data_IF_463298005016
#
_entry.id   IF_463298005016
#
_cell.length_a   1.000
_cell.length_b   1.000
_cell.length_c   1.000
_cell.angle_alpha   90.00
_cell.angle_beta   90.00
_cell.angle_gamma   90.00
#
_symmetry.space_group_name_H-M   'P 1'
#
loop_
_entity.id
_entity.type
_entity.pdbx_description
1 polymer ?
#
# COMPACT_ATOMS: atom_id res chain seq x y z
N UNK A 1 15.50 18.63 4.76
CA UNK A 1 16.56 19.28 5.85
C UNK A 1 16.58 20.18 6.53
N UNK A 2 15.18 20.78 6.56
CA UNK A 2 14.80 21.68 7.83
C UNK A 2 14.25 21.10 9.01
N UNK A 3 13.53 20.23 8.55
CA UNK A 3 13.19 19.42 10.09
C UNK A 3 14.59 18.34 10.94
N UNK A 4 15.62 18.66 10.93
CA UNK A 4 16.66 18.11 11.38
C UNK A 4 17.62 19.36 11.77
N UNK A 5 17.63 20.44 11.35
CA UNK A 5 18.38 21.43 11.83
C UNK A 5 18.14 22.06 13.38
N UNK A 6 16.84 21.82 13.87
CA UNK A 6 16.12 21.86 14.86
C UNK A 6 16.45 21.14 16.11
N UNK A 7 17.72 20.21 16.09
CA UNK A 7 18.62 19.23 17.01
C UNK A 7 16.87 18.24 17.85
N UNK A 8 15.31 18.47 17.18
CA UNK A 8 14.71 17.00 17.23
C UNK A 8 14.56 16.22 16.43
N UNK A 9 14.28 15.05 17.49
CA UNK A 9 14.61 13.51 16.47
C UNK A 9 13.12 13.22 16.13
N UNK A 10 12.79 14.26 14.95
CA UNK A 10 11.34 14.14 14.08
C UNK A 10 11.66 13.48 13.67
N UNK A 11 10.23 12.53 13.34
CA UNK A 11 10.42 11.49 12.62
C UNK A 11 8.75 12.41 11.33
N UNK A 12 9.03 11.75 9.99
CA UNK A 12 8.39 12.42 9.13
C UNK A 12 7.64 11.48 8.58
N UNK A 13 5.94 11.25 8.52
CA UNK A 13 5.67 10.20 7.78
C UNK A 13 4.63 11.24 6.40
N UNK A 14 5.39 10.26 5.42
CA UNK A 14 4.80 10.96 4.11
C UNK A 14 3.37 9.96 3.53
N UNK A 15 2.45 10.03 3.21
CA UNK A 15 0.94 9.43 2.84
C UNK A 15 1.18 10.12 1.74
N UNK A 16 0.93 9.15 0.62
CA UNK A 16 0.28 9.57 -0.72
C UNK A 16 -0.32 8.49 -0.77
N UNK A 17 -2.11 8.80 -0.66
CA UNK A 17 -3.65 8.35 -0.85
C UNK A 17 -3.34 8.43 -2.74
N UNK A 18 -4.30 7.02 -2.95
CA UNK A 18 -4.31 6.90 -4.61
C UNK A 18 -3.03 7.61 -5.74
N UNK A 19 -2.17 6.85 -5.22
CA UNK A 19 -0.86 7.02 -5.67
C UNK A 19 -0.54 6.55 -7.13
N UNK A 20 -1.47 5.80 -7.71
CA UNK A 20 -1.78 5.63 -9.03
C UNK A 20 -1.72 6.75 -9.96
N UNK A 21 -2.29 8.07 -9.58
CA UNK A 21 -2.67 8.84 -10.33
C UNK A 21 -1.44 10.18 -10.04
N UNK A 22 -0.47 9.49 -9.36
CA UNK A 22 1.49 9.81 -9.95
C UNK A 22 1.69 9.47 -10.69
N UNK A 23 1.61 8.07 -11.52
CA UNK A 23 2.08 7.11 -12.18
C UNK A 23 1.69 6.87 -13.29
N UNK A 24 1.97 8.16 -14.00
CA UNK A 24 1.72 7.88 -15.40
C UNK A 24 3.11 8.32 -16.53
N UNK A 25 3.06 6.94 -17.56
CA UNK A 25 4.57 7.19 -18.28
C UNK A 25 4.67 8.67 -19.13
N UNK A 26 3.39 9.19 -18.82
CA UNK A 26 3.96 10.67 -19.70
C UNK A 26 4.44 11.65 -18.79
N UNK A 27 5.15 11.25 -17.22
CA UNK A 27 5.01 12.11 -16.50
C UNK A 27 6.17 10.82 -15.12
N UNK A 28 7.48 10.49 -16.14
CA UNK A 28 8.22 9.92 -15.65
C UNK A 28 8.68 10.39 -13.85
N UNK A 29 8.76 11.78 -13.67
CA UNK A 29 9.26 12.25 -12.43
C UNK A 29 8.60 11.58 -11.43
N UNK A 30 6.97 11.73 -10.98
CA UNK A 30 6.52 11.14 -10.07
C UNK A 30 6.96 10.14 -9.63
N UNK A 31 7.22 8.88 -10.28
CA UNK A 31 7.53 7.43 -10.33
C UNK A 31 9.13 7.52 -9.59
N UNK A 32 9.39 8.05 -10.18
CA UNK A 32 11.18 8.36 -9.77
C UNK A 32 11.12 8.48 -8.41
N UNK A 33 10.44 9.70 -8.08
CA UNK A 33 10.22 10.03 -6.73
C UNK A 33 9.63 9.11 -5.37
N UNK A 34 8.67 8.63 -5.98
CA UNK A 34 8.51 7.71 -5.15
C UNK A 34 9.36 6.24 -4.99
N UNK A 35 10.38 5.85 -6.04
CA UNK A 35 11.07 4.83 -5.90
C UNK A 35 12.41 5.80 -5.34
N UNK A 36 12.52 6.54 -5.12
CA UNK A 36 13.95 7.66 -4.93
C UNK A 36 13.56 7.27 -2.93
N UNK A 37 12.64 7.93 -2.70
CA UNK A 37 11.50 7.73 -1.45
C UNK A 37 11.81 6.35 -0.92
N UNK A 38 11.12 5.45 -1.34
CA UNK A 38 11.23 3.77 -0.97
C UNK A 38 12.19 3.67 -0.53
N UNK A 39 13.57 3.92 -1.12
CA UNK A 39 15.36 3.63 -0.48
C UNK A 39 15.99 4.29 0.12
N UNK A 40 15.40 5.82 0.49
CA UNK A 40 15.99 6.70 0.93
C UNK A 40 15.53 7.35 2.16
N UNK A 41 14.34 7.70 2.54
CA UNK A 41 13.40 7.95 3.21
C UNK A 41 13.93 7.45 4.84
N UNK A 42 14.18 6.51 4.79
CA UNK A 42 14.61 6.12 6.22
C UNK A 42 15.91 6.07 7.02
N UNK A 43 16.83 7.32 5.72
CA UNK A 43 18.15 7.43 6.60
C UNK A 43 17.81 9.59 6.71
N UNK A 44 16.44 9.64 6.47
CA UNK A 44 15.58 10.88 6.91
C UNK A 44 14.90 10.47 8.15
N UNK A 45 15.32 9.81 9.14
CA UNK A 45 13.78 9.25 10.03
C UNK A 45 12.53 9.56 9.57
N UNK A 46 12.23 8.88 8.37
CA UNK A 46 11.38 9.03 7.36
C UNK A 46 10.93 7.66 7.27
N UNK A 47 9.47 8.16 6.92
CA UNK A 47 8.32 6.88 6.96
C UNK A 47 7.38 7.11 5.36
N UNK A 48 7.34 6.11 4.24
CA UNK A 48 6.60 6.84 3.12
C UNK A 48 5.73 5.72 3.06
N UNK A 49 4.59 5.57 2.81
CA UNK A 49 2.65 4.90 2.70
C UNK A 49 2.52 5.55 1.43
N UNK A 50 2.96 5.04 0.70
CA UNK A 50 1.92 4.72 -1.02
C UNK A 50 0.69 3.86 -0.56
N UNK A 51 -0.65 4.50 -0.94
CA UNK A 51 -1.95 3.55 -1.38
C UNK A 51 -2.74 3.16 -2.46
N UNK A 52 -2.90 3.08 -3.32
CA UNK A 52 -3.14 2.52 -4.46
C UNK A 52 -4.65 1.52 -4.58
N UNK A 53 -5.74 2.19 -5.23
CA UNK A 53 -6.60 0.93 -5.35
C UNK A 53 -6.73 0.42 -7.07
N UNK A 54 -5.71 0.81 -7.61
CA UNK A 54 -4.99 0.27 -9.10
C UNK A 54 -3.91 -0.19 -8.97
N UNK A 55 -3.51 -0.99 -8.78
CA UNK A 55 -2.22 -1.87 -9.23
C UNK A 55 -1.94 -1.88 -10.73
N UNK A 56 -3.07 -2.25 -11.75
CA UNK A 56 -2.52 -2.05 -13.36
C UNK A 56 -1.96 -0.77 -13.73
N UNK A 57 -2.54 0.16 -13.29
CA UNK A 57 -1.54 1.30 -13.71
C UNK A 57 -0.25 1.14 -13.63
N UNK A 58 0.31 0.82 -12.34
CA UNK A 58 1.72 0.40 -12.11
C UNK A 58 2.12 -0.49 -12.84
N UNK A 59 1.91 -1.52 -13.45
CA UNK A 59 2.06 -2.23 -14.50
C UNK A 59 2.16 -2.04 -15.97
N UNK A 60 1.73 -1.26 -16.00
CA UNK A 60 1.21 -0.48 -17.53
C UNK A 60 2.15 -1.01 -18.94
N UNK A 61 3.70 -0.55 -18.09
CA UNK A 61 4.97 -1.16 -19.35
C UNK A 61 6.07 -1.54 -18.18
N UNK A 62 7.54 -2.40 -19.07
CA UNK A 62 8.28 -2.98 -18.47
C UNK A 62 9.01 -2.05 -17.70
N UNK A 63 9.21 -0.66 -18.14
CA UNK A 63 9.78 -0.16 -16.97
C UNK A 63 8.97 0.54 -15.99
N UNK A 64 7.41 1.02 -15.84
CA UNK A 64 7.10 1.03 -14.42
C UNK A 64 6.65 0.15 -13.63
N UNK A 65 7.16 -1.09 -14.41
CA UNK A 65 6.63 -2.71 -13.52
C UNK A 65 8.09 -2.92 -12.97
N UNK A 66 9.06 -2.78 -13.68
CA UNK A 66 10.41 -3.00 -13.29
C UNK A 66 10.64 -1.64 -11.65
N UNK A 67 10.08 -0.68 -11.89
CA UNK A 67 10.51 1.18 -10.42
C UNK A 67 9.10 0.28 -9.62
N UNK A 68 7.65 -0.11 -9.74
CA UNK A 68 7.07 -0.72 -9.19
C UNK A 68 7.57 -2.05 -7.91
N UNK A 69 8.08 -2.96 -8.78
CA UNK A 69 8.47 -3.66 -8.16
C UNK A 69 9.32 -3.43 -6.87
N UNK A 70 10.53 -2.89 -7.36
CA UNK A 70 11.20 -2.48 -6.41
C UNK A 70 11.10 -1.31 -5.02
N UNK A 71 9.86 -0.65 -5.26
CA UNK A 71 9.33 -0.24 -4.49
C UNK A 71 8.79 -1.12 -3.38
N UNK A 72 8.15 -2.08 -3.70
CA UNK A 72 7.50 -3.23 -3.59
C UNK A 72 8.53 -4.01 -2.54
N UNK A 73 9.97 -4.00 -3.33
CA UNK A 73 10.58 -5.09 -2.48
C UNK A 73 11.67 -3.99 -1.79
N UNK A 74 11.49 -3.16 -1.46
CA UNK A 74 11.94 -1.97 -0.43
C UNK A 74 10.92 -1.62 0.49
N UNK A 75 9.91 -2.01 0.52
CA UNK A 75 8.60 -1.62 1.44
C UNK A 75 9.15 -2.66 2.69
N UNK A 76 9.21 -2.59 3.66
CA UNK A 76 9.34 -3.11 4.93
C UNK A 76 7.75 -4.10 5.45
N UNK A 77 6.92 -2.94 4.90
CA UNK A 77 5.44 -3.99 5.29
C UNK A 77 4.52 -3.68 4.06
N UNK A 78 3.82 -4.31 4.01
CA UNK A 78 2.77 -4.56 2.90
C UNK A 78 1.36 -4.76 3.28
N UNK A 79 0.28 -4.21 2.62
CA UNK A 79 -0.68 -4.43 3.54
C UNK A 79 -1.98 -4.87 2.32
N UNK A 80 -2.24 -5.57 1.37
CA UNK A 80 -2.97 -6.50 0.46
C UNK A 80 -4.75 -6.45 0.98
N UNK A 81 -5.60 -5.51 0.83
CA UNK A 81 -6.82 -5.58 1.19
C UNK A 81 -7.57 -6.35 0.21
N UNK A 82 -9.06 -6.69 0.35
CA UNK A 82 -9.56 -7.40 -1.15
C UNK A 82 -9.37 -6.75 -1.76
N UNK A 83 -9.04 -8.12 -2.74
CA UNK A 83 -9.01 -7.64 -4.63
C UNK A 83 -9.83 -8.63 -5.49
N UNK A 84 -10.53 -8.02 -6.18
CA UNK A 84 -11.23 -9.00 -7.16
C UNK A 84 -10.14 -10.09 -8.06
N UNK A 85 -10.47 -11.21 -8.39
CA UNK A 85 -9.87 -12.19 -9.34
C UNK A 85 -8.52 -11.13 -10.41
N UNK A 86 -9.75 -10.64 -10.92
CA UNK A 86 -8.65 -9.72 -12.14
C UNK A 86 -7.72 -8.72 -11.57
N UNK A 87 -8.00 -8.05 -10.94
CA UNK A 87 -7.07 -7.20 -9.73
C UNK A 87 -5.90 -8.25 -9.19
N UNK A 88 -5.82 -9.45 -8.64
CA UNK A 88 -5.08 -10.57 -8.15
C UNK A 88 -4.10 -10.82 -9.24
N UNK A 89 -4.47 -11.05 -10.45
CA UNK A 89 -3.51 -11.35 -11.58
C UNK A 89 -2.65 -10.05 -11.49
N UNK A 90 -2.80 -8.50 -11.79
CA UNK A 90 -2.11 -7.78 -11.77
C UNK A 90 -1.00 -7.59 -10.45
N UNK A 91 -1.66 -7.80 -9.40
CA UNK A 91 -0.35 -7.99 -8.32
C UNK A 91 0.34 -9.37 -8.44
N UNK A 92 0.10 -10.21 -9.07
CA UNK A 92 0.39 -11.64 -9.44
C UNK A 92 1.92 -10.85 -10.34
N UNK A 93 1.56 -10.30 -11.53
CA UNK A 93 2.61 -9.97 -12.46
C UNK A 93 3.67 -9.08 -11.63
N UNK A 94 2.94 -8.17 -10.93
CA UNK A 94 4.16 -7.35 -10.13
C UNK A 94 5.00 -7.90 -9.27
N UNK A 95 4.91 -9.33 -8.77
CA UNK A 95 5.68 -10.15 -7.49
C UNK A 95 5.98 -10.73 -8.12
N UNK A 96 6.01 -11.57 -9.61
CA UNK A 96 6.65 -12.11 -10.27
C UNK A 96 8.10 -12.32 -10.10
N UNK A 97 8.76 -11.58 -9.86
CA UNK A 97 10.45 -11.75 -9.63
C UNK A 97 11.35 -12.13 -8.31
N UNK A 98 10.40 -12.68 -7.15
CA UNK A 98 10.97 -13.99 -6.19
C UNK A 98 9.55 -14.35 -5.29
N UNK A 99 8.73 -13.47 -4.87
CA UNK A 99 7.81 -13.72 -3.90
C UNK A 99 6.18 -13.93 -4.05
N UNK A 100 6.28 -14.66 -5.29
CA UNK A 100 4.89 -15.34 -5.66
C UNK A 100 4.16 -15.57 -4.74
N UNK A 101 2.45 -15.15 -4.49
CA UNK A 101 1.33 -15.82 -3.66
C UNK A 101 1.15 -17.46 -3.72
N UNK A 102 1.24 -18.05 -3.63
CA UNK A 102 0.60 -19.31 -3.60
C UNK A 102 -0.85 -19.51 -3.44
N UNK A 103 -1.72 -20.32 -3.56
CA UNK A 103 -2.91 -20.09 -3.82
C UNK A 103 -3.93 -20.36 -2.62
N UNK A 104 -3.37 -20.25 -1.46
CA UNK A 104 -4.02 -19.92 -0.22
C UNK A 104 -4.15 -18.84 0.05
N UNK A 105 -2.62 -17.91 -0.37
CA UNK A 105 -2.68 -16.93 0.22
C UNK A 105 -3.54 -15.77 -0.84
N UNK A 106 -3.43 -16.64 -2.15
CA UNK A 106 -4.36 -15.41 -3.26
C UNK A 106 -6.33 -15.92 -2.76
N UNK A 107 -6.41 -17.04 -2.23
CA UNK A 107 -7.82 -17.40 -1.77
C UNK A 107 -7.87 -16.33 -0.42
N UNK A 108 -7.05 -16.37 0.54
CA UNK A 108 -7.14 -15.17 1.39
C UNK A 108 -7.44 -13.87 1.07
N UNK A 109 -6.45 -13.14 0.19
CA UNK A 109 -6.95 -12.22 -0.32
C UNK A 109 -8.44 -12.06 -1.03
N UNK A 110 -8.38 -13.05 -1.86
CA UNK A 110 -9.89 -12.63 -2.82
C UNK A 110 -10.84 -12.38 -1.68
N UNK A 111 -11.16 -13.56 -0.90
CA UNK A 111 -12.18 -13.88 0.02
C UNK A 111 -12.18 -13.23 1.60
N UNK A 112 -11.31 -12.11 0.91
CA UNK A 112 -11.37 -11.65 2.42
C UNK A 112 -12.62 -10.32 2.66
N UNK A 113 -13.07 -10.42 3.87
CA UNK A 113 -14.10 -9.65 4.40
C UNK A 113 -13.83 -8.32 5.11
N UNK A 114 -15.03 -7.49 4.89
CA UNK A 114 -14.55 -5.64 5.75
C UNK A 114 -13.12 -6.26 6.97
N UNK A 115 -12.17 -5.43 6.92
CA UNK A 115 -11.38 -5.47 7.99
C UNK A 115 -10.55 -6.44 8.23
N UNK A 116 -10.50 -7.39 7.33
CA UNK A 116 -9.22 -8.40 6.98
C UNK A 116 -8.55 -7.69 5.90
N UNK A 117 -7.21 -8.02 6.20
CA UNK A 117 -5.93 -7.57 5.40
C UNK A 117 -5.30 -8.62 5.30
N UNK A 118 -4.46 -8.90 4.07
CA UNK A 118 -3.09 -9.80 4.52
C UNK A 118 -1.94 -9.13 4.44
N UNK A 119 -1.50 -9.64 5.08
CA UNK A 119 -0.12 -8.66 5.42
C UNK A 119 1.13 -9.44 5.09
N UNK A 120 2.16 -8.64 4.41
CA UNK A 120 3.01 -9.21 4.22
C UNK A 120 4.60 -8.21 5.31
N UNK A 121 5.10 -8.86 6.15
CA UNK A 121 6.18 -8.12 6.67
C UNK A 121 7.27 -8.51 6.45
N UNK A 122 8.79 -7.51 7.19
CA UNK A 122 9.61 -7.66 7.32
C UNK A 122 10.87 -8.95 6.72
N UNK A 123 10.27 -10.34 7.68
CA UNK A 123 10.74 -11.29 7.77
C UNK A 123 9.88 -12.51 7.71
N UNK A 124 9.70 -12.75 6.07
CA UNK A 124 8.90 -13.28 5.67
C UNK A 124 7.38 -13.83 6.32
N UNK A 125 6.93 -13.13 7.19
CA UNK A 125 5.86 -12.98 7.76
C UNK A 125 4.77 -12.66 6.56
N UNK A 126 3.90 -13.70 6.58
CA UNK A 126 3.29 -13.35 5.25
C UNK A 126 1.53 -14.51 5.76
N UNK A 127 0.82 -13.24 6.26
CA UNK A 127 -0.42 -13.53 7.27
C UNK A 127 -1.51 -12.62 6.78
N UNK A 128 -2.61 -13.48 7.39
CA UNK A 128 -4.14 -12.89 7.25
C UNK A 128 -4.49 -12.24 8.56
N UNK A 129 -4.47 -10.77 8.88
CA UNK A 129 -5.08 -10.16 9.89
C UNK A 129 -6.28 -9.50 9.83
N UNK A 130 -6.41 -8.75 11.25
CA UNK A 130 -7.91 -8.25 11.39
C UNK A 130 -7.71 -6.89 11.99
N UNK A 131 -7.79 -5.76 11.14
CA UNK A 131 -7.69 -4.62 11.97
C UNK A 131 -9.13 -4.18 12.49
N UNK A 132 -8.83 -3.72 14.04
CA UNK A 132 -9.85 -3.12 14.65
C UNK A 132 -9.81 -1.96 14.70
N UNK A 133 -10.75 -0.64 14.87
CA UNK A 133 -10.13 0.19 15.08
C UNK A 133 -11.15 0.43 16.55
N UNK A 134 -10.68 1.55 17.47
CA UNK A 134 -11.58 1.82 18.72
C UNK A 134 -12.44 2.69 18.86
N UNK A 135 -13.13 2.55 19.28
CA UNK A 135 -14.90 3.66 19.09
C UNK A 135 -14.23 4.56 18.88
N UNK A 136 -13.25 5.49 19.49
CA UNK A 136 -13.11 7.18 19.46
C UNK A 136 -12.64 7.00 17.61
N UNK A 137 -11.60 5.99 17.43
CA UNK A 137 -11.64 6.05 15.95
C UNK A 137 -12.96 6.18 15.10
N UNK A 138 -13.59 5.08 15.28
CA UNK A 138 -15.26 5.05 14.32
C UNK A 138 -16.00 6.15 14.56
N UNK A 139 -16.25 6.73 15.78
CA UNK A 139 -16.41 8.31 15.58
C UNK A 139 -16.20 9.32 14.95
N UNK A 140 -14.67 9.43 14.19
CA UNK A 140 -14.29 10.32 13.58
C UNK A 140 -14.65 10.11 12.13
N UNK A 141 -15.15 9.05 11.96
CA UNK A 141 -15.95 9.01 10.20
C UNK A 141 -17.49 8.58 10.47
N UNK A 142 -17.48 8.36 11.71
CA UNK A 142 -18.91 8.41 11.57
C UNK A 142 -20.02 10.16 11.10
N UNK A 143 -20.42 10.02 10.07
CA UNK A 143 -20.87 11.07 9.59
C UNK A 143 -21.96 12.02 10.41
N UNK A 144 -21.67 13.19 11.02
CA UNK A 144 -23.06 13.68 11.86
C UNK A 144 -24.32 13.46 11.14
N UNK A 145 -24.73 13.37 10.64
CA UNK A 145 -26.28 12.66 9.74
C UNK A 145 -26.61 11.42 10.23
N UNK A 146 -25.81 10.61 11.05
CA UNK A 146 -26.65 9.56 11.94
C UNK A 146 -26.67 8.46 10.53
N UNK A 147 -26.09 8.51 9.09
CA UNK A 147 -26.57 7.60 8.46
C UNK A 147 -25.35 6.88 8.21
N UNK A 148 -25.47 5.72 8.65
CA UNK A 148 -24.65 4.57 8.97
C UNK A 148 -23.75 4.26 7.56
N UNK A 149 -22.62 4.11 6.74
CA UNK A 149 -21.97 4.14 6.38
C UNK A 149 -22.13 2.27 6.10
N UNK A 150 -22.95 1.39 6.89
CA UNK A 150 -22.93 -0.07 6.89
C UNK A 150 -24.04 -0.62 6.27
N UNK A 151 -24.72 -0.10 5.38
CA UNK A 151 -25.82 -0.66 4.78
C UNK A 151 -25.05 -1.22 3.34
N UNK A 152 -24.15 -1.82 3.25
CA UNK A 152 -23.85 -2.55 1.69
C UNK A 152 -23.18 -3.67 1.87
N UNK A 153 -24.05 -4.66 2.42
CA UNK A 153 -23.06 -6.10 2.27
C UNK A 153 -24.09 -6.90 3.16
N UNK A 154 -24.96 -7.20 2.05
CA UNK A 154 -25.75 -8.49 1.53
C UNK A 154 -25.03 -9.28 0.07
#
# INVERSE_FOLDING_TARGET
>A
REANKSGKNLRTLIISDEAHLFIDAKFPIALDFFFSMSKRIRKYNGSFIPATQNIADWNANEELRSKTSAILKNSQYTFIFKLSAPDMKDVLDVYKAGDSFNADEQRMIISAVTGQVFFIGSTELRTNVKITTGEYIKSLFEDKTGENYNKEGN
#
